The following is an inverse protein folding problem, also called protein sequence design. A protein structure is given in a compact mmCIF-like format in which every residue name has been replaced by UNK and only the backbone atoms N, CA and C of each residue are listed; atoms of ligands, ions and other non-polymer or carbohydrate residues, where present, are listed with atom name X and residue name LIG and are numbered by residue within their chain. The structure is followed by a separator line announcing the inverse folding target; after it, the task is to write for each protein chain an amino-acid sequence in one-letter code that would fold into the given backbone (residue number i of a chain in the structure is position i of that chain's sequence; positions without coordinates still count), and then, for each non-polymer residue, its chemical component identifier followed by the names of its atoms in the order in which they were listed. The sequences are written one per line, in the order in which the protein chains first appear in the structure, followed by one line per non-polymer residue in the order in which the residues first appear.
data_IF_453444891580
#
_entry.id   IF_453444891580
#
_cell.length_a   1.000
_cell.length_b   1.000
_cell.length_c   1.000
_cell.angle_alpha   90.00
_cell.angle_beta   90.00
_cell.angle_gamma   90.00
#
_symmetry.space_group_name_H-M   'P 1'
#
loop_
_entity.id
_entity.type
_entity.pdbx_description
1 polymer ?
#
# COMPACT_ATOMS: atom_id res chain seq x y z
N UNK A 1 24.71 -49.26 -29.84
CA UNK A 1 24.37 -48.80 -28.29
C UNK A 1 23.91 -47.62 -27.89
N UNK A 2 22.97 -47.05 -28.02
CA UNK A 2 22.68 -45.74 -27.40
C UNK A 2 22.28 -45.28 -25.94
N UNK A 3 23.07 -44.83 -25.67
CA UNK A 3 23.37 -44.47 -24.05
C UNK A 3 22.25 -43.28 -23.50
N UNK A 4 20.93 -44.08 -23.65
CA UNK A 4 19.65 -42.64 -23.20
C UNK A 4 19.87 -42.12 -21.92
N UNK A 5 20.97 -40.77 -21.80
CA UNK A 5 20.85 -39.65 -20.64
C UNK A 5 19.39 -39.79 -20.32
N UNK A 6 18.97 -40.54 -19.34
CA UNK A 6 17.88 -40.10 -17.74
C UNK A 6 18.03 -38.40 -17.29
N UNK A 7 17.38 -37.77 -17.97
CA UNK A 7 17.17 -36.27 -17.24
C UNK A 7 16.84 -36.42 -16.08
N UNK A 8 17.32 -36.47 -14.86
CA UNK A 8 17.55 -36.64 -13.01
C UNK A 8 16.31 -35.45 -13.20
N UNK A 9 15.23 -35.67 -13.17
CA UNK A 9 14.28 -34.35 -12.44
C UNK A 9 14.37 -34.01 -11.13
N UNK A 10 15.14 -32.91 -11.17
CA UNK A 10 15.36 -32.46 -9.73
C UNK A 10 14.45 -32.19 -8.57
N UNK A 11 14.62 -32.53 -7.54
CA UNK A 11 13.88 -32.90 -6.74
C UNK A 11 12.88 -31.31 -5.99
N UNK A 12 11.89 -31.40 -6.08
CA UNK A 12 11.31 -29.54 -5.40
C UNK A 12 12.08 -29.61 -4.80
N UNK A 13 12.38 -29.55 -3.54
CA UNK A 13 13.57 -29.22 -2.45
C UNK A 13 14.84 -28.90 -2.97
N UNK A 14 14.85 -29.55 -3.98
CA UNK A 14 16.37 -28.71 -4.27
C UNK A 14 16.43 -27.23 -4.58
N UNK A 15 15.36 -26.69 -6.12
CA UNK A 15 14.89 -25.91 -6.33
C UNK A 15 14.47 -24.61 -5.01
N UNK A 16 13.85 -25.18 -4.40
CA UNK A 16 13.33 -24.16 -3.36
C UNK A 16 14.70 -23.64 -2.40
N UNK A 17 15.65 -24.51 -1.94
CA UNK A 17 16.98 -24.33 -1.32
C UNK A 17 18.01 -23.13 -2.00
N UNK A 18 17.82 -23.52 -3.41
CA UNK A 18 18.96 -22.70 -4.37
C UNK A 18 18.21 -21.49 -4.69
N UNK A 19 16.79 -21.01 -4.65
CA UNK A 19 16.40 -20.11 -4.53
C UNK A 19 16.76 -18.88 -3.26
N UNK A 20 16.55 -19.69 -2.09
CA UNK A 20 16.96 -19.68 -0.51
C UNK A 20 18.29 -18.90 -0.62
N UNK A 21 19.08 -19.60 -1.28
CA UNK A 21 21.18 -18.64 -1.48
C UNK A 21 20.90 -17.57 -2.38
N UNK A 22 19.73 -17.41 -3.12
CA UNK A 22 20.07 -16.46 -3.52
C UNK A 22 18.89 -15.17 -3.61
N UNK A 23 18.22 -14.48 -2.03
CA UNK A 23 17.67 -14.25 -1.78
C UNK A 23 16.85 -13.14 -2.51
N UNK A 24 17.36 -12.36 -3.60
CA UNK A 24 16.91 -11.64 -4.32
C UNK A 24 15.89 -12.00 -5.99
N UNK A 25 16.79 -13.06 -6.22
CA UNK A 25 15.85 -14.23 -7.00
C UNK A 25 14.70 -14.87 -6.59
N UNK A 26 14.89 -15.06 -5.54
CA UNK A 26 13.19 -15.68 -4.57
C UNK A 26 12.42 -14.23 -4.36
N UNK A 27 12.66 -13.37 -4.24
CA UNK A 27 12.00 -11.83 -4.16
C UNK A 27 11.58 -11.50 -6.05
N UNK A 28 12.14 -11.96 -7.05
CA UNK A 28 11.76 -11.27 -8.27
C UNK A 28 10.58 -12.60 -8.86
N UNK A 29 11.09 -13.65 -8.50
CA UNK A 29 9.87 -14.96 -8.71
C UNK A 29 8.71 -14.76 -8.06
N UNK A 30 9.05 -14.21 -6.76
CA UNK A 30 7.43 -13.81 -5.87
C UNK A 30 6.96 -12.70 -6.55
N UNK A 31 7.77 -11.51 -7.16
CA UNK A 31 7.05 -10.42 -7.58
C UNK A 31 6.02 -10.89 -9.63
N UNK A 32 7.40 -11.95 -9.74
CA UNK A 32 6.81 -12.42 -11.27
C UNK A 32 5.39 -13.17 -11.87
N UNK A 33 5.10 -14.42 -10.31
CA UNK A 33 4.34 -15.53 -9.71
C UNK A 33 2.63 -14.22 -9.43
N UNK A 34 3.33 -13.15 -8.98
CA UNK A 34 2.14 -12.36 -7.98
C UNK A 34 1.83 -11.69 -9.42
N UNK A 35 2.58 -10.84 -10.17
CA UNK A 35 2.20 -9.94 -11.53
C UNK A 35 1.44 -10.97 -12.31
N UNK A 36 2.01 -11.54 -12.56
CA UNK A 36 1.06 -12.62 -13.88
C UNK A 36 0.26 -13.27 -13.15
N UNK A 37 0.09 -13.58 -11.86
CA UNK A 37 -1.65 -14.19 -11.67
C UNK A 37 -2.51 -13.10 -11.89
N UNK A 38 -2.13 -11.51 -11.22
CA UNK A 38 -2.98 -10.44 -11.27
C UNK A 38 -3.29 -10.10 -12.25
N UNK A 39 -2.25 -9.84 -13.36
CA UNK A 39 -2.73 -9.64 -15.05
C UNK A 39 -3.73 -10.90 -15.49
N UNK A 40 -3.43 -12.03 -15.26
CA UNK A 40 -3.99 -13.15 -15.28
C UNK A 40 -5.63 -13.03 -15.44
N UNK A 41 -5.98 -13.01 -13.88
CA UNK A 41 -6.91 -12.55 -13.36
C UNK A 41 -8.00 -11.65 -13.95
N UNK A 42 -7.26 -10.42 -14.40
CA UNK A 42 -7.38 -9.01 -14.90
C UNK A 42 -8.30 -9.77 -16.46
N UNK A 43 -6.99 -10.12 -16.93
CA UNK A 43 -7.61 -10.58 -18.38
C UNK A 43 -8.76 -12.09 -18.43
N UNK A 44 -9.00 -12.82 -17.71
CA UNK A 44 -10.10 -13.87 -17.67
C UNK A 44 -11.39 -13.02 -17.02
N UNK A 45 -10.95 -11.95 -16.44
CA UNK A 45 -12.42 -10.89 -16.00
C UNK A 45 -12.73 -10.12 -17.17
N UNK A 46 -12.00 -9.39 -17.92
CA UNK A 46 -12.46 -9.12 -19.09
C UNK A 46 -12.84 -9.55 -20.15
N UNK A 47 -12.75 -10.76 -20.61
CA UNK A 47 -12.88 -12.00 -21.33
C UNK A 47 -14.31 -12.44 -20.74
N UNK A 48 -14.80 -12.37 -19.30
CA UNK A 48 -16.10 -12.78 -18.92
C UNK A 48 -17.07 -11.78 -18.83
N UNK A 49 -16.57 -10.56 -19.21
CA UNK A 49 -17.58 -9.45 -18.95
C UNK A 49 -17.58 -8.87 -17.55
N UNK A 50 -16.60 -9.21 -16.94
CA UNK A 50 -16.67 -8.67 -15.23
C UNK A 50 -16.60 -7.60 -14.99
N UNK A 51 -16.07 -6.72 -15.79
CA UNK A 51 -15.70 -5.30 -15.24
C UNK A 51 -16.59 -4.63 -16.36
N UNK A 52 -17.07 -3.33 -15.90
CA UNK A 52 -17.59 -1.93 -16.41
C UNK A 52 -16.45 -0.99 -16.88
N UNK A 53 -17.42 -0.72 -18.09
CA UNK A 53 -16.09 0.48 -18.90
C UNK A 53 -16.56 1.83 -18.29
N UNK A 54 -17.16 2.09 -17.34
CA UNK A 54 -17.82 3.42 -16.69
C UNK A 54 -16.70 4.13 -16.63
N UNK A 55 -15.69 4.01 -16.00
CA UNK A 55 -14.66 4.46 -15.48
C UNK A 55 -13.13 4.64 -15.95
N UNK A 56 -13.52 4.11 -17.67
CA UNK A 56 -11.88 3.03 -17.94
C UNK A 56 -11.44 4.34 -19.15
N UNK A 57 -10.22 4.52 -19.48
CA UNK A 57 -9.82 5.64 -20.47
C UNK A 57 -10.32 4.55 -21.68
N UNK A 58 -11.52 5.02 -22.40
CA UNK A 58 -11.56 4.79 -24.55
C UNK A 58 -10.16 4.16 -25.13
N UNK A 59 -10.11 3.24 -25.74
CA UNK A 59 -9.29 2.33 -26.53
C UNK A 59 -8.10 1.54 -25.46
N UNK A 60 -8.26 1.91 -23.89
CA UNK A 60 -6.63 1.14 -23.61
C UNK A 60 -7.20 -0.31 -23.47
N UNK A 61 -6.53 -0.83 -23.91
CA UNK A 61 -6.72 -2.30 -23.83
C UNK A 61 -5.88 -2.40 -21.89
N UNK A 62 -6.81 -3.53 -21.66
CA UNK A 62 -6.52 -4.10 -20.25
C UNK A 62 -6.99 -2.91 -19.36
N UNK A 63 -7.81 -2.25 -19.87
CA UNK A 63 -8.29 -1.15 -19.07
C UNK A 63 -8.82 -0.94 -18.00
N UNK A 64 -8.83 -1.95 -17.00
CA UNK A 64 -9.29 -1.74 -15.72
C UNK A 64 -7.92 -1.52 -14.94
N UNK A 65 -6.58 -1.70 -15.40
CA UNK A 65 -5.47 -1.07 -14.45
C UNK A 65 -5.18 0.61 -15.25
N UNK A 66 -6.29 1.06 -15.98
CA UNK A 66 -6.73 2.78 -16.62
C UNK A 66 -7.83 2.59 -16.18
N UNK A 67 -8.17 2.46 -14.89
CA UNK A 67 -9.58 3.41 -14.40
C UNK A 67 -9.27 4.12 -13.10
N UNK A 68 -10.16 4.98 -12.46
CA UNK A 68 -10.04 5.76 -11.18
C UNK A 68 -9.44 7.02 -11.95
N UNK A 69 -7.92 6.98 -10.75
CA UNK A 69 -7.33 7.73 -10.54
C UNK A 69 -6.35 8.00 -11.80
N UNK A 70 -6.41 7.40 -12.94
CA UNK A 70 -5.23 7.60 -14.05
C UNK A 70 -6.06 8.19 -14.84
N UNK A 71 -7.19 8.46 -15.11
CA UNK A 71 -7.69 9.65 -16.18
C UNK A 71 -7.22 10.98 -15.39
N UNK A 72 -7.55 11.42 -13.82
CA UNK A 72 -6.80 12.52 -13.54
C UNK A 72 -5.47 12.75 -14.29
N UNK A 73 -4.95 12.09 -13.59
CA UNK A 73 -2.91 11.70 -14.38
C UNK A 73 -3.04 12.01 -15.29
N UNK A 74 -3.43 11.42 -16.22
CA UNK A 74 -3.96 11.72 -17.97
C UNK A 74 -4.15 13.05 -17.78
N UNK A 75 -4.99 13.20 -17.36
CA UNK A 75 -5.60 14.89 -17.76
C UNK A 75 -4.84 16.25 -17.26
N UNK A 76 -3.75 15.70 -15.99
CA UNK A 76 -3.04 16.54 -15.95
C UNK A 76 -1.72 16.72 -16.70
N UNK A 77 -1.19 15.15 -17.44
CA UNK A 77 -0.10 15.38 -18.27
C UNK A 77 -0.71 15.85 -19.61
N UNK A 78 -1.86 15.97 -19.97
CA UNK A 78 -2.11 16.63 -21.18
C UNK A 78 -2.37 18.02 -21.26
N UNK A 79 -3.09 18.53 -20.13
CA UNK A 79 -3.32 20.05 -20.24
C UNK A 79 -3.03 20.81 -19.17
N UNK A 80 -1.96 19.86 -18.05
CA UNK A 80 -1.73 20.68 -16.81
C UNK A 80 -2.36 21.40 -15.63
N UNK A 81 -2.07 21.91 -14.94
CA UNK A 81 -3.04 22.32 -13.39
C UNK A 81 -3.36 23.80 -14.14
N UNK A 82 -4.95 23.84 -13.45
CA UNK A 82 -5.39 25.17 -14.06
C UNK A 82 -4.95 26.00 -12.96
N UNK A 83 -5.62 27.52 -13.53
CA UNK A 83 -4.91 28.70 -12.69
C UNK A 83 -6.40 29.07 -11.39
N UNK A 84 -6.68 28.47 -11.42
CA UNK A 84 -7.78 27.98 -10.10
C UNK A 84 -7.54 26.76 -9.69
N UNK A 85 -7.18 26.52 -8.49
CA UNK A 85 -7.57 25.14 -7.36
C UNK A 85 -8.62 24.42 -7.74
N UNK A 86 -8.40 22.91 -7.86
CA UNK A 86 -9.65 21.98 -8.59
C UNK A 86 -8.88 21.04 -8.29
N UNK A 87 -9.78 19.85 -8.45
CA UNK A 87 -9.62 18.50 -7.88
C UNK A 87 -7.99 17.30 -8.41
N UNK A 88 -7.72 18.32 -9.62
CA UNK A 88 -5.94 18.02 -10.39
C UNK A 88 -4.83 18.58 -9.26
N UNK A 89 -5.24 19.27 -7.68
CA UNK A 89 -4.07 19.36 -7.54
C UNK A 89 -4.32 18.58 -5.95
N UNK A 90 -5.18 17.94 -6.31
CA UNK A 90 -4.71 16.24 -5.32
C UNK A 90 -3.72 15.10 -6.07
N UNK A 91 -3.48 15.47 -7.40
CA UNK A 91 -2.36 14.45 -7.91
C UNK A 91 -0.89 15.14 -8.65
N UNK A 92 0.12 14.83 -7.45
CA UNK A 92 1.29 15.29 -7.76
C UNK A 92 1.56 15.10 -8.72
N UNK A 93 3.23 15.99 -9.21
CA UNK A 93 3.54 16.21 -10.60
C UNK A 93 4.04 15.55 -11.63
N UNK A 94 5.24 14.96 -10.75
CA UNK A 94 6.47 13.82 -11.22
C UNK A 94 5.51 12.86 -11.66
N UNK A 95 4.61 12.35 -11.75
CA UNK A 95 4.10 11.50 -12.42
C UNK A 95 3.08 11.50 -13.94
N UNK A 96 2.32 12.56 -13.64
CA UNK A 96 1.75 13.64 -15.02
C UNK A 96 2.86 13.88 -15.77
N UNK A 97 4.03 14.68 -15.46
CA UNK A 97 5.91 14.83 -15.98
C UNK A 97 6.06 13.54 -16.65
N UNK A 98 6.25 12.37 -16.11
CA UNK A 98 7.04 11.64 -16.56
C UNK A 98 5.96 10.56 -17.95
N UNK A 99 4.96 10.69 -17.70
CA UNK A 99 3.83 10.31 -18.81
C UNK A 99 4.04 11.32 -19.90
N UNK A 100 3.90 12.79 -19.46
CA UNK A 100 3.97 13.59 -20.75
C UNK A 100 5.49 13.60 -21.06
N UNK A 101 6.55 13.22 -21.02
CA UNK A 101 7.60 12.78 -21.53
C UNK A 101 8.04 11.90 -22.35
N UNK A 102 7.01 11.05 -22.32
CA UNK A 102 7.26 10.20 -23.50
C UNK A 102 7.12 10.58 -25.05
N UNK A 103 6.65 12.24 -25.18
CA UNK A 103 6.23 12.00 -26.44
C UNK A 103 5.52 11.70 -27.85
N UNK A 104 5.98 11.11 -28.73
CA UNK A 104 4.74 10.23 -29.07
C UNK A 104 4.46 8.57 -28.66
N UNK A 105 4.91 8.17 -27.83
CA UNK A 105 3.92 7.13 -27.27
C UNK A 105 2.99 7.11 -26.43
N UNK A 106 2.18 6.43 -26.91
CA UNK A 106 0.60 6.89 -25.77
C UNK A 106 0.90 6.71 -24.52
N UNK A 107 0.11 7.57 -23.71
CA UNK A 107 0.66 7.97 -21.92
C UNK A 107 0.47 6.86 -21.23
N UNK A 108 -1.08 6.18 -21.71
CA UNK A 108 -0.98 4.63 -21.29
C UNK A 108 -0.08 3.56 -21.60
N UNK A 109 0.72 3.63 -22.35
CA UNK A 109 2.05 2.91 -22.63
C UNK A 109 2.94 2.37 -21.75
N UNK A 110 3.27 4.28 -21.84
CA UNK A 110 4.48 4.67 -20.59
C UNK A 110 3.80 4.54 -19.88
N UNK A 111 2.61 4.99 -18.78
CA UNK A 111 2.59 4.90 -17.40
C UNK A 111 2.01 2.93 -17.18
N UNK A 112 1.39 2.13 -18.15
CA UNK A 112 1.41 0.80 -17.36
C UNK A 112 2.93 0.39 -17.43
N UNK A 113 4.10 0.67 -18.76
CA UNK A 113 5.31 0.01 -18.36
C UNK A 113 5.82 0.08 -17.30
N UNK A 114 5.74 1.86 -16.80
CA UNK A 114 6.59 2.38 -15.71
C UNK A 114 5.49 1.33 -14.25
N UNK A 115 4.65 1.41 -14.39
CA UNK A 115 4.17 1.02 -13.13
C UNK A 115 4.33 -0.66 -12.96
N UNK A 116 4.27 -1.46 -14.55
CA UNK A 116 4.86 -3.17 -14.15
C UNK A 116 5.97 -2.70 -13.75
N UNK A 117 7.59 -2.26 -14.20
CA UNK A 117 8.86 -2.02 -13.73
C UNK A 117 8.75 -1.74 -12.26
N UNK A 118 8.34 -0.37 -11.98
CA UNK A 118 8.07 -0.08 -10.50
C UNK A 118 7.38 -0.59 -9.50
N UNK A 119 6.81 -2.09 -10.04
CA UNK A 119 5.92 -2.85 -8.92
C UNK A 119 6.87 -3.84 -8.62
N UNK A 120 7.97 -4.21 -9.39
CA UNK A 120 9.31 -5.11 -9.44
C UNK A 120 10.05 -4.64 -8.70
N UNK A 121 10.74 -3.24 -8.96
CA UNK A 121 11.51 -2.04 -7.83
C UNK A 121 10.66 -2.28 -6.46
N UNK A 122 9.15 -1.83 -6.35
CA UNK A 122 9.05 -1.97 -4.76
C UNK A 122 8.98 -3.09 -4.13
N UNK A 123 8.71 -4.52 -4.76
CA UNK A 123 8.96 -5.71 -4.09
C UNK A 123 10.67 -6.13 -3.56
N UNK A 124 11.30 -5.50 -4.47
CA UNK A 124 13.03 -5.60 -4.17
C UNK A 124 13.26 -4.67 -3.37
N UNK A 125 13.08 -3.50 -3.43
CA UNK A 125 12.78 -2.11 -2.57
C UNK A 125 12.60 -2.77 -1.08
N UNK A 126 11.54 -3.25 -0.72
CA UNK A 126 10.65 -3.53 0.42
C UNK A 126 11.47 -4.56 1.00
N UNK A 127 11.59 -5.29 0.41
CA UNK A 127 12.47 -6.97 0.85
C UNK A 127 14.10 -6.38 1.21
N UNK A 128 14.88 -5.50 0.36
CA UNK A 128 16.01 -4.30 0.75
C UNK A 128 15.97 -4.09 1.93
N UNK A 129 15.07 -3.44 2.08
CA UNK A 129 14.91 -2.26 2.91
C UNK A 129 14.77 -3.27 4.50
N UNK A 130 14.24 -4.48 4.25
CA UNK A 130 14.52 -5.69 5.80
C UNK A 130 15.54 -4.87 6.46
N UNK A 131 15.62 -4.80 7.69
CA UNK A 131 16.98 -5.15 8.62
C UNK A 131 16.61 -6.65 9.04
N UNK A 132 15.64 -7.38 8.72
CA UNK A 132 15.15 -9.04 9.06
C UNK A 132 16.56 -9.87 8.24
N UNK A 133 16.27 -11.57 8.35
CA UNK A 133 17.26 -12.40 7.23
C UNK A 133 16.58 -13.15 6.10
N UNK A 134 15.40 -12.79 6.50
CA UNK A 134 14.32 -13.13 4.77
C UNK A 134 13.47 -12.64 4.23
N UNK A 135 14.26 -11.85 3.32
CA UNK A 135 13.37 -10.69 2.57
C UNK A 135 12.11 -11.14 1.18
N UNK A 136 12.45 -12.61 1.22
CA UNK A 136 11.40 -13.34 0.36
C UNK A 136 10.34 -13.38 1.03
N UNK A 137 9.94 -13.51 2.19
CA UNK A 137 9.02 -13.68 3.82
C UNK A 137 8.51 -12.09 3.28
N UNK A 138 9.08 -11.18 2.93
CA UNK A 138 8.67 -9.96 2.97
C UNK A 138 7.86 -9.71 1.81
N UNK A 139 8.45 -10.44 0.38
CA UNK A 139 8.17 -9.80 -0.45
C UNK A 139 6.84 -10.99 -0.87
N UNK A 140 7.07 -12.25 -0.31
CA UNK A 140 5.47 -12.90 -0.18
C UNK A 140 4.35 -12.04 0.72
N UNK A 141 4.76 -11.67 1.27
CA UNK A 141 3.52 -10.87 3.17
C UNK A 141 3.31 -9.60 1.70
N UNK A 142 4.16 -8.97 1.41
CA UNK A 142 3.58 -8.01 0.21
C UNK A 142 2.71 -8.27 -0.91
N UNK A 143 2.97 -9.55 -1.67
CA UNK A 143 2.14 -9.96 -2.59
C UNK A 143 0.84 -10.84 -2.02
N UNK A 144 0.85 -10.99 -0.73
CA UNK A 144 -0.78 -11.72 -0.08
C UNK A 144 -1.37 -10.33 0.44
N UNK A 145 -0.98 -9.23 0.68
CA UNK A 145 -1.91 -7.93 1.34
C UNK A 145 -2.61 -7.98 -0.01
N UNK A 146 -3.87 -7.68 0.75
CA UNK A 146 -5.26 -7.37 -0.17
C UNK A 146 -5.44 -6.31 -0.70
N UNK A 147 -4.39 -5.18 -1.46
CA UNK A 147 -4.46 -4.54 -1.74
C UNK A 147 -3.77 -3.64 -2.98
N UNK A 148 -2.32 -4.64 -2.50
CA UNK A 148 -0.78 -5.02 -3.54
C UNK A 148 -1.31 -4.83 -5.16
N UNK A 149 -2.28 -5.63 -5.71
CA UNK A 149 -2.64 -5.34 -7.12
C UNK A 149 -2.72 -4.21 -7.64
N UNK A 150 -2.92 -3.01 -6.51
CA UNK A 150 -3.16 -1.45 -7.01
C UNK A 150 -1.53 -1.05 -7.60
N UNK A 151 -0.33 -2.02 -7.02
CA UNK A 151 0.87 -1.43 -7.68
C UNK A 151 1.38 -1.88 -9.33
N UNK A 152 -0.04 -2.66 -9.83
CA UNK A 152 0.04 -2.55 -11.43
C UNK A 152 -0.97 -1.84 -12.03
N UNK A 153 -1.43 -1.26 -11.04
CA UNK A 153 -2.60 0.49 -11.80
C UNK A 153 -1.65 1.06 -12.34
N UNK A 154 -1.93 1.86 -13.38
CA UNK A 154 -1.11 3.41 -14.00
C UNK A 154 -1.03 4.35 -13.00
N UNK A 155 -0.76 3.97 -11.90
CA UNK A 155 -0.59 5.14 -10.90
C UNK A 155 0.76 5.66 -10.25
N UNK A 156 1.33 6.31 -9.81
CA UNK A 156 2.46 6.76 -9.07
C UNK A 156 2.89 5.70 -8.32
N UNK A 157 2.27 5.20 -7.83
CA UNK A 157 2.21 4.26 -6.19
C UNK A 157 3.09 3.29 -6.72
N UNK A 158 3.20 2.60 -6.95
CA UNK A 158 4.51 1.32 -7.12
C UNK A 158 5.82 2.25 -7.22
N UNK A 159 6.08 3.62 -7.92
CA UNK A 159 6.85 3.96 -8.42
C UNK A 159 7.53 4.61 -6.96
N UNK A 160 6.57 5.42 -6.45
CA UNK A 160 6.75 6.10 -5.08
C UNK A 160 6.94 5.53 -3.67
N UNK A 161 6.44 3.91 -3.66
CA UNK A 161 6.54 2.90 -2.51
C UNK A 161 8.23 2.55 -3.23
N UNK A 162 8.47 2.29 -4.29
CA UNK A 162 9.91 1.71 -5.17
C UNK A 162 10.91 2.50 -4.28
N UNK A 163 10.45 3.98 -4.67
CA UNK A 163 11.89 5.10 -4.40
C UNK A 163 11.69 5.27 -2.96
N UNK A 164 10.36 4.99 -1.79
CA UNK A 164 10.89 5.14 -0.43
C UNK A 164 11.54 4.01 0.02
N UNK A 165 11.47 3.15 -0.19
CA UNK A 165 11.56 1.67 -0.11
C UNK A 165 13.24 1.65 0.02
N UNK A 166 13.68 1.49 -1.53
CA UNK A 166 15.20 2.03 -1.72
C UNK A 166 15.78 2.93 -0.93
N UNK A 167 15.09 4.00 -0.62
CA UNK A 167 15.96 5.19 0.34
C UNK A 167 16.16 4.61 1.51
N UNK A 168 15.47 4.26 2.33
CA UNK A 168 15.44 3.72 3.30
C UNK A 168 16.63 2.41 3.19
N UNK A 169 16.67 1.50 2.31
CA UNK A 169 17.60 0.28 2.03
C UNK A 169 18.72 0.76 1.86
N UNK A 170 18.70 2.17 1.00
CA UNK A 170 20.61 2.92 1.05
C UNK A 170 20.84 3.65 2.22
N UNK A 171 19.59 4.18 3.21
CA UNK A 171 20.16 4.62 4.08
C UNK A 171 20.93 3.59 4.91
N UNK A 172 20.05 2.46 5.22
CA UNK A 172 20.75 1.38 5.84
C UNK A 172 22.14 0.84 5.49
N UNK A 173 22.56 0.76 4.56
CA UNK A 173 23.44 0.57 3.82
C UNK A 173 24.76 1.70 3.99
N UNK A 174 24.53 2.57 4.67
CA UNK A 174 25.29 3.56 4.43
C UNK A 174 25.40 4.80 3.39
N UNK A 175 24.67 4.61 2.74
CA UNK A 175 25.01 4.91 1.01
C UNK A 175 23.79 6.17 1.17
N UNK A 176 23.64 7.38 2.43
CA UNK A 176 22.40 8.08 2.04
C UNK A 176 22.48 9.40 1.26
N UNK A 177 24.01 9.73 0.70
CA UNK A 177 23.59 10.52 -0.52
C UNK A 177 22.52 9.88 -1.87
N UNK A 178 22.83 8.73 -2.12
CA UNK A 178 22.21 7.98 -2.83
C UNK A 178 20.40 7.85 -2.69
N UNK A 179 20.12 8.03 -1.27
CA UNK A 179 18.99 7.98 -0.46
C UNK A 179 18.36 9.24 -0.66
N UNK A 180 19.13 10.54 -0.70
CA UNK A 180 18.18 11.42 -0.80
C UNK A 180 17.30 11.64 -2.27
N UNK A 181 17.92 11.61 -3.57
CA UNK A 181 17.10 11.44 -4.58
C UNK A 181 15.63 10.68 -4.72
N UNK A 182 15.90 9.85 -3.66
CA UNK A 182 15.33 9.02 -4.13
C UNK A 182 14.04 9.30 -3.59
N UNK A 183 14.08 9.63 -1.73
CA UNK A 183 13.48 10.24 -0.78
C UNK A 183 12.61 11.66 -1.57
N UNK A 184 13.37 12.47 -2.32
CA UNK A 184 12.75 13.14 -2.85
C UNK A 184 11.58 12.85 -3.92
N UNK A 185 12.10 12.14 -4.66
CA UNK A 185 11.17 11.86 -5.36
C UNK A 185 10.54 10.76 -5.25
N UNK A 186 10.28 10.05 -4.14
CA UNK A 186 8.62 9.38 -3.40
C UNK A 186 7.94 10.18 -3.27
N UNK A 187 8.44 11.43 -2.61
CA UNK A 187 7.59 12.97 -1.92
C UNK A 187 6.80 13.77 -3.32
N UNK A 188 7.48 13.74 -4.40
CA UNK A 188 7.05 14.76 -6.04
C UNK A 188 6.30 13.29 -6.42
N UNK A 189 5.89 12.17 -6.01
CA UNK A 189 4.79 11.18 -6.67
C UNK A 189 3.67 11.28 -5.92
N UNK A 190 4.02 11.35 -4.95
CA UNK A 190 2.49 11.29 -3.76
C UNK A 190 3.00 12.32 -2.26
N UNK A 191 1.89 12.52 -2.01
CA UNK A 191 1.75 13.66 -0.71
C UNK A 191 2.12 12.75 0.07
N UNK A 192 2.16 11.35 0.60
CA UNK A 192 2.22 10.98 1.72
C UNK A 192 3.87 9.78 1.34
N UNK A 193 4.48 10.07 0.51
CA UNK A 193 6.28 9.58 -0.25
C UNK A 193 6.96 10.64 0.90
N UNK A 194 6.35 11.88 1.18
CA UNK A 194 7.27 12.55 2.38
C UNK A 194 7.51 12.11 3.50
N UNK A 195 6.51 11.52 4.25
CA UNK A 195 6.64 10.53 6.02
C UNK A 195 8.06 9.91 5.83
N UNK A 196 8.82 9.01 4.45
CA UNK A 196 9.48 8.54 4.54
C UNK A 196 10.78 9.80 5.22
N UNK A 197 10.80 10.64 4.99
CA UNK A 197 11.90 11.58 5.92
C UNK A 197 12.23 11.56 7.63
N UNK A 198 11.00 10.98 8.18
CA UNK A 198 10.70 10.59 9.75
C UNK A 198 11.97 9.38 10.16
N UNK A 199 11.34 8.35 9.19
CA UNK A 199 12.60 7.16 9.98
C UNK A 199 14.42 7.88 9.52
N UNK A 200 14.08 8.25 8.13
CA UNK A 200 15.68 9.27 7.84
C UNK A 200 15.88 10.17 8.73
N UNK A 201 15.59 11.02 9.37
CA UNK A 201 15.49 11.57 10.48
C UNK A 201 16.56 11.59 12.23
N UNK A 202 15.45 10.27 12.54
CA UNK A 202 15.68 9.01 13.21
C UNK A 202 17.06 8.72 13.03
N UNK A 203 17.37 8.12 12.13
CA UNK A 203 18.27 7.10 11.76
C UNK A 203 19.63 8.45 11.43
N UNK A 204 19.54 9.83 11.16
CA UNK A 204 20.57 10.82 11.09
C UNK A 204 20.96 10.96 12.26
N UNK A 205 20.19 10.79 13.61
CA UNK A 205 20.53 11.53 14.92
C UNK A 205 22.40 10.89 15.53
N UNK A 206 23.03 12.01 15.53
CA UNK A 206 24.70 11.84 15.74
C UNK A 206 25.54 11.23 14.57
N UNK A 207 25.08 11.19 13.17
CA UNK A 207 25.25 10.55 12.05
C UNK A 207 25.98 12.11 11.37
N UNK A 208 26.73 12.05 10.23
CA UNK A 208 27.22 13.23 9.58
C UNK A 208 26.46 13.98 8.38
N UNK A 209 26.59 14.75 7.66
CA UNK A 209 25.74 15.33 6.96
C UNK A 209 25.40 14.91 5.93
N UNK A 210 25.62 14.44 5.15
CA UNK A 210 24.92 13.50 4.07
C UNK A 210 23.55 12.68 4.94
N UNK A 211 23.67 12.17 5.96
CA UNK A 211 22.52 11.87 6.48
C UNK A 211 21.04 12.41 6.80
N UNK A 212 21.33 13.59 7.00
CA UNK A 212 20.57 14.98 7.27
C UNK A 212 20.25 15.25 5.94
N UNK A 213 20.74 15.46 4.85
CA UNK A 213 20.37 15.74 3.45
C UNK A 213 19.56 14.29 2.84
N UNK A 214 19.75 13.40 3.53
CA UNK A 214 18.82 12.47 2.87
C UNK A 214 17.50 12.26 3.71
N UNK A 215 17.41 12.73 5.08
CA UNK A 215 16.04 13.20 5.67
C UNK A 215 15.40 14.47 4.99
N UNK A 216 16.64 15.81 4.76
CA UNK A 216 15.70 16.83 4.39
C UNK A 216 15.08 16.91 3.04
N UNK A 217 15.84 16.03 2.01
CA UNK A 217 15.17 16.08 0.56
C UNK A 217 13.86 15.34 0.25
N UNK A 218 13.10 14.62 1.29
CA UNK A 218 11.55 14.22 1.11
C UNK A 218 10.89 15.78 1.27
N UNK A 219 11.10 16.07 2.50
CA UNK A 219 10.77 17.47 2.82
C UNK A 219 10.67 18.80 2.13
N UNK A 220 11.97 18.65 1.83
CA UNK A 220 12.37 20.02 0.33
C UNK A 220 10.99 19.75 -0.79
N UNK A 221 11.70 18.48 -1.37
CA UNK A 221 10.67 18.49 -2.31
C UNK A 221 9.21 18.64 -1.99
N UNK A 222 8.60 18.08 -0.97
CA UNK A 222 7.23 18.02 -1.05
C UNK A 222 6.86 19.68 -0.80
N UNK A 223 7.77 20.11 0.35
CA UNK A 223 7.68 22.08 -0.41
C UNK A 223 7.75 22.82 -1.41
N UNK A 224 8.13 22.16 -2.55
CA UNK A 224 8.78 22.75 -3.70
C UNK A 224 7.61 22.14 -4.63
N UNK A 225 6.52 21.24 -4.14
CA UNK A 225 5.28 20.78 -4.61
C UNK A 225 4.45 22.22 -4.46
N UNK A 226 4.49 22.06 -3.16
CA UNK A 226 3.46 23.28 -2.38
C UNK A 226 3.65 24.46 -2.96
N UNK A 227 4.98 24.67 -3.25
CA UNK A 227 5.10 26.29 -4.03
C UNK A 227 4.90 26.03 -5.27
N UNK A 228 4.85 25.06 -6.03
CA UNK A 228 4.18 25.30 -7.55
C UNK A 228 3.47 25.18 -7.51
N UNK A 229 2.47 24.26 -6.66
CA UNK A 229 0.89 24.75 -6.84
C UNK A 229 0.26 26.07 -6.34
N UNK A 230 0.89 26.66 -5.09
CA UNK A 230 0.85 27.93 -4.91
C UNK A 230 1.02 28.97 -6.02
N UNK A 231 2.41 29.20 -6.38
CA UNK A 231 2.44 29.85 -7.80
C UNK A 231 1.91 30.04 -8.94
N UNK A 232 0.70 28.31 -8.61
CA UNK A 232 0.14 28.02 -10.52
C UNK A 232 -1.09 28.02 -9.89
N UNK A 233 -1.86 28.21 -8.69
CA UNK A 233 -3.24 28.70 -8.33
C UNK A 233 -3.60 30.03 -7.80
N UNK A 234 -2.66 30.48 -7.05
CA UNK A 234 -2.69 31.47 -6.36
C UNK A 234 -3.20 31.45 -5.10
N UNK A 235 -2.97 29.95 -4.64
CA UNK A 235 -3.71 29.59 -3.27
C UNK A 235 -2.73 28.30 -2.29
N UNK A 236 -2.19 29.47 -1.34
CA UNK A 236 -1.15 28.28 -0.29
C UNK A 236 -1.72 27.15 -0.12
N UNK A 237 -3.00 26.86 -0.21
CA UNK A 237 -3.35 25.62 0.43
C UNK A 237 -4.24 24.89 -0.82
N UNK A 238 -3.57 24.75 -2.01
CA UNK A 238 -4.23 24.22 -3.13
C UNK A 238 -4.50 22.72 -2.83
N UNK A 239 -3.34 22.04 -2.63
CA UNK A 239 -3.49 20.70 -1.99
C UNK A 239 -4.53 20.20 -1.33
N UNK A 240 -4.37 20.99 0.20
CA UNK A 240 -5.63 20.38 1.10
C UNK A 240 -6.99 21.05 0.19
N UNK A 241 -7.15 22.12 -0.51
CA UNK A 241 -8.36 22.73 -0.86
C UNK A 241 -8.64 21.34 -1.88
N UNK A 242 -7.87 21.08 -2.61
CA UNK A 242 -8.40 19.21 -4.02
C UNK A 242 -8.74 18.41 -2.53
N UNK A 243 -7.88 18.11 -1.30
CA UNK A 243 -8.87 16.89 -0.63
C UNK A 243 -9.75 17.47 -0.26
N UNK A 244 -9.84 18.58 -0.22
CA UNK A 244 -11.62 18.63 0.77
C UNK A 244 -12.93 18.41 -0.51
N UNK A 245 -12.30 18.81 -1.59
CA UNK A 245 -13.02 19.04 -2.74
C UNK A 245 -13.30 17.30 -3.18
N UNK A 246 -12.22 16.55 -2.87
CA UNK A 246 -12.50 15.11 -3.03
C UNK A 246 -13.11 14.01 -1.73
N UNK A 247 -13.44 15.02 -0.52
CA UNK A 247 -14.39 14.65 0.51
C UNK A 247 -13.34 14.36 1.79
N UNK A 248 -12.22 14.58 1.53
CA UNK A 248 -10.95 14.63 2.42
C UNK A 248 -11.05 15.87 3.45
N UNK A 249 -12.03 15.74 4.54
CA UNK A 249 -11.98 17.25 5.80
C UNK A 249 -11.44 17.03 6.48
N UNK A 250 -10.06 15.85 6.92
CA UNK A 250 -9.36 15.97 8.12
C UNK A 250 -10.00 15.47 8.79
N UNK A 251 -9.67 15.79 10.53
CA UNK A 251 -9.73 14.90 11.79
C UNK A 251 -11.54 14.57 11.68
N UNK A 252 -12.36 15.68 11.38
CA UNK A 252 -13.67 15.34 11.37
C UNK A 252 -14.55 14.06 10.74
N UNK A 253 -13.45 13.17 10.33
CA UNK A 253 -13.91 12.12 9.36
C UNK A 253 -13.61 10.69 10.73
N UNK A 254 -12.99 10.91 11.65
CA UNK A 254 -12.98 9.96 12.87
C UNK A 254 -14.43 10.33 13.61
N UNK A 255 -14.64 11.76 13.56
CA UNK A 255 -16.03 12.50 14.24
C UNK A 255 -16.99 11.91 13.64
N UNK A 256 -17.41 11.67 12.34
CA UNK A 256 -18.37 11.57 11.29
C UNK A 256 -18.63 9.85 11.29
N UNK A 257 -17.13 8.75 11.78
CA UNK A 257 -17.20 7.30 12.08
C UNK A 257 -18.14 7.67 13.35
N UNK A 258 -17.74 8.12 14.09
CA UNK A 258 -18.06 7.99 15.39
C UNK A 258 -19.50 7.96 15.80
N UNK A 259 -19.75 9.57 14.75
CA UNK A 259 -21.30 9.72 14.59
C UNK A 259 -22.24 8.21 14.35
N UNK A 260 -21.82 8.06 13.43
CA UNK A 260 -22.45 7.27 12.49
C UNK A 260 -22.75 5.95 13.18
N UNK A 261 -21.20 5.67 14.31
CA UNK A 261 -21.72 4.26 14.90
C UNK A 261 -22.65 4.50 16.41
N UNK A 262 -22.66 5.98 16.78
CA UNK A 262 -23.67 6.74 17.79
C UNK A 262 -25.49 6.96 17.13
N UNK A 263 -25.59 7.01 15.94
CA UNK A 263 -26.54 7.43 15.33
C UNK A 263 -27.17 5.15 15.34
N UNK A 264 -26.22 4.62 15.19
CA UNK A 264 -26.76 3.61 14.38
C UNK A 264 -27.14 2.48 15.85
N UNK A 265 -25.91 3.20 17.44
CA UNK A 265 -26.67 2.60 18.73
C UNK A 265 -28.20 3.06 18.85
N UNK A 266 -27.98 4.29 18.90
CA UNK A 266 -29.61 5.30 18.97
C UNK A 266 -30.55 4.78 18.23
N UNK A 267 -30.63 4.12 17.21
CA UNK A 267 -31.14 3.60 16.32
C UNK A 267 -32.09 2.09 16.77
N UNK A 268 -31.00 1.51 17.55
CA UNK A 268 -30.62 -0.04 17.35
C UNK A 268 -29.83 -0.30 19.23
N UNK A 269 -31.00 -0.07 20.08
CA UNK A 269 -29.69 0.11 20.99
C UNK A 269 -29.44 -1.34 21.52
N UNK A 270 -31.11 -2.26 21.57
CA UNK A 270 -30.47 -3.36 22.41
C UNK A 270 -30.31 -5.02 21.62
N UNK A 271 -30.48 -4.67 20.30
CA UNK A 271 -29.50 -5.37 19.12
C UNK A 271 -28.06 -5.18 19.12
N UNK A 272 -27.30 -4.24 19.46
CA UNK A 272 -26.19 -3.37 19.35
C UNK A 272 -25.69 -3.93 20.81
N UNK A 273 -26.08 -3.58 21.86
CA UNK A 273 -25.97 -3.90 23.30
C UNK A 273 -25.59 -5.33 23.19
N UNK A 274 -26.64 -6.13 22.88
CA UNK A 274 -26.64 -7.73 22.58
C UNK A 274 -25.50 -8.53 22.17
N UNK A 275 -25.16 -7.29 20.89
CA UNK A 275 -24.19 -7.56 20.04
C UNK A 275 -22.40 -7.82 20.86
N UNK A 276 -22.66 -6.70 21.14
CA UNK A 276 -21.38 -6.57 22.19
C UNK A 276 -21.15 -7.33 23.45
N UNK A 277 -22.48 -7.27 23.72
CA UNK A 277 -22.18 -8.42 25.19
C UNK A 277 -21.81 -9.87 24.75
N UNK A 278 -22.23 -10.54 23.34
CA UNK A 278 -22.45 -11.88 23.20
C UNK A 278 -20.64 -11.62 22.63
N UNK A 279 -20.11 -10.64 21.68
CA UNK A 279 -18.81 -10.44 21.55
C UNK A 279 -18.02 -10.48 22.19
N UNK A 280 -17.64 -10.14 24.03
CA UNK A 280 -17.50 -9.90 24.92
C UNK A 280 -17.19 -11.26 25.58
N UNK A 281 -18.66 -12.00 25.73
CA UNK A 281 -18.79 -13.52 26.59
C UNK A 281 -17.67 -14.21 25.49
N UNK A 282 -17.68 -14.58 23.97
CA UNK A 282 -16.71 -14.77 23.17
C UNK A 282 -15.50 -14.34 23.53
N UNK A 283 -15.04 -13.37 23.79
CA UNK A 283 -13.41 -12.93 23.64
C UNK A 283 -13.09 -13.59 24.93
N UNK A 284 -13.78 -13.47 26.44
CA UNK A 284 -13.61 -13.75 27.20
C UNK A 284 -13.25 -15.58 27.50
N UNK A 285 -14.41 -15.93 26.77
CA UNK A 285 -14.01 -17.58 26.75
C UNK A 285 -12.88 -18.03 26.02
N UNK A 286 -12.72 -17.85 24.85
CA UNK A 286 -11.64 -17.73 24.43
C UNK A 286 -10.11 -17.22 25.17
N UNK A 287 -10.19 -16.21 25.22
CA UNK A 287 -9.16 -15.73 26.51
C UNK A 287 -8.81 -17.20 27.35
N UNK A 288 -9.86 -17.56 28.63
CA UNK A 288 -9.81 -18.44 29.57
C UNK A 288 -9.47 -19.83 28.80
N UNK A 289 -9.99 -20.06 27.48
CA UNK A 289 -9.36 -21.52 27.38
C UNK A 289 -8.13 -21.38 25.95
N UNK A 290 -7.84 -20.64 25.26
CA UNK A 290 -6.82 -20.52 24.70
C UNK A 290 -5.93 -19.68 24.29
N UNK A 291 -5.80 -18.46 25.58
CA UNK A 291 -4.72 -17.02 25.74
C UNK A 291 -4.81 -16.70 24.78
N UNK A 292 -4.11 -14.93 25.01
CA UNK A 292 -4.27 -13.89 24.26
C UNK A 292 -4.14 -13.80 23.32
N UNK A 293 -3.31 -14.79 22.32
CA UNK A 293 -3.49 -15.23 20.92
C UNK A 293 -4.48 -15.00 20.32
N UNK A 294 -5.04 -16.66 20.95
CA UNK A 294 -6.52 -16.33 20.16
C UNK A 294 -7.82 -15.78 20.23
N UNK A 295 -7.56 -15.00 21.67
CA UNK A 295 -8.26 -14.05 22.09
C UNK A 295 -8.23 -12.63 21.14
N UNK A 296 -7.38 -12.45 20.65
CA UNK A 296 -7.03 -11.24 19.49
C UNK A 296 -7.87 -11.22 18.32
N UNK A 297 -7.40 -12.88 17.74
CA UNK A 297 -8.50 -13.44 16.55
C UNK A 297 -9.58 -13.34 16.68
N UNK A 298 -9.98 -13.67 17.87
CA UNK A 298 -12.04 -13.62 18.15
C UNK A 298 -12.12 -12.16 18.46
N UNK A 299 -11.91 -11.59 19.11
CA UNK A 299 -11.77 -10.03 19.25
C UNK A 299 -12.07 -9.31 17.80
N UNK A 300 -10.94 -9.61 16.34
CA UNK A 300 -10.99 -9.23 15.63
C UNK A 300 -12.24 -9.67 14.45
N UNK A 301 -12.32 -11.28 14.73
CA UNK A 301 -13.71 -12.10 13.95
C UNK A 301 -14.98 -10.80 14.41
N UNK A 302 -15.23 -10.96 15.75
CA UNK A 302 -16.59 -10.26 16.76
C UNK A 302 -16.32 -8.66 16.06
N UNK A 303 -15.28 -7.83 15.70
CA UNK A 303 -15.17 -6.65 15.45
C UNK A 303 -15.13 -6.65 13.93
N UNK A 304 -15.47 -7.59 13.20
CA UNK A 304 -15.73 -7.21 11.73
C UNK A 304 -17.19 -6.51 11.03
N UNK A 305 -18.03 -7.65 11.74
CA UNK A 305 -19.46 -7.41 11.88
C UNK A 305 -20.36 -5.95 12.57
N UNK A 306 -19.46 -5.25 13.37
CA UNK A 306 -19.80 -4.57 14.37
C UNK A 306 -19.30 -3.14 13.14
N UNK A 307 -17.78 -3.10 12.62
CA UNK A 307 -17.65 -2.50 11.29
C UNK A 307 -18.36 -2.39 9.99
N UNK A 308 -18.88 -3.58 9.87
CA UNK A 308 -19.61 -3.76 8.64
C UNK A 308 -21.03 -2.79 8.66
N UNK A 309 -21.90 -3.27 9.86
CA UNK A 309 -22.93 -2.30 10.02
C UNK A 309 -22.79 -0.66 10.36
N UNK A 310 -21.34 -0.54 11.00
CA UNK A 310 -20.58 1.18 10.74
C UNK A 310 -20.67 1.97 9.69
N UNK A 311 -19.99 1.01 8.30
CA UNK A 311 -19.79 1.46 7.34
C UNK A 311 -21.05 1.63 6.06
N UNK A 312 -22.12 0.77 6.07
CA UNK A 312 -23.23 1.10 5.26
C UNK A 312 -22.77 0.34 4.21
N UNK A 313 -21.50 0.13 3.65
CA UNK A 313 -20.96 -0.25 1.97
C UNK A 313 -19.74 -1.54 2.17
N UNK A 314 -20.10 -2.08 1.20
CA UNK A 314 -19.13 -2.99 1.02
C UNK A 314 -17.95 -2.21 0.99
N UNK A 315 -17.47 -1.26 0.19
CA UNK A 315 -16.42 -0.48 0.01
C UNK A 315 -15.28 -0.43 1.18
N UNK A 316 -16.50 0.46 2.30
CA UNK A 316 -16.26 0.65 3.74
C UNK A 316 -15.52 -0.50 4.38
N UNK A 317 -16.49 -1.25 4.57
CA UNK A 317 -15.94 -2.81 4.77
C UNK A 317 -14.63 -3.58 4.61
N UNK A 318 -14.35 -3.54 2.89
CA UNK A 318 -12.81 -4.06 2.85
C UNK A 318 -11.94 -3.44 3.35
N UNK A 319 -12.12 -2.11 3.27
CA UNK A 319 -10.74 -1.08 3.68
C UNK A 319 -11.17 -0.64 5.48
N UNK A 320 -12.08 -1.24 6.06
CA UNK A 320 -11.83 -1.08 7.28
C UNK A 320 -11.15 -2.55 7.80
N UNK A 321 -11.93 -4.19 6.94
CA UNK A 321 -10.74 -5.17 7.05
C UNK A 321 -9.78 -5.20 7.10
N UNK A 322 -9.31 -4.52 6.09
CA UNK A 322 -7.32 -3.73 5.82
C UNK A 322 -7.00 -3.31 6.66
N UNK A 323 -7.47 -2.32 7.68
CA UNK A 323 -6.88 -1.48 8.68
C UNK A 323 -7.20 -2.44 9.77
N UNK A 324 -7.94 -3.68 10.15
CA UNK A 324 -8.01 -4.10 11.21
C UNK A 324 -7.07 -5.12 10.79
N UNK A 325 -6.41 -5.34 10.11
CA UNK A 325 -5.01 -6.16 9.83
C UNK A 325 -3.91 -5.52 10.07
N UNK A 326 -3.87 -4.12 9.49
CA UNK A 326 -2.54 -3.35 9.37
C UNK A 326 -2.10 -3.14 11.06
N UNK A 327 -3.40 -3.14 12.24
CA UNK A 327 -2.74 -2.15 13.36
C UNK A 327 -2.29 -3.20 14.50
N UNK A 328 -3.12 -4.68 14.02
CA UNK A 328 -1.98 -6.04 14.51
C UNK A 328 -0.23 -5.85 14.37
N UNK A 329 0.04 -5.57 12.58
CA UNK A 329 0.88 -5.69 12.75
C UNK A 329 1.72 -4.94 13.18
N UNK A 330 1.23 -3.50 13.01
CA UNK A 330 2.14 -2.53 13.55
C UNK A 330 2.36 -2.75 15.16
N UNK A 331 1.39 -3.23 15.92
CA UNK A 331 1.92 -3.70 17.51
C UNK A 331 3.07 -5.14 17.18
N UNK A 332 3.00 -5.95 16.35
CA UNK A 332 4.15 -6.80 16.02
C UNK A 332 5.58 -5.83 16.02
N UNK A 333 5.64 -5.10 14.71
CA UNK A 333 6.58 -4.29 14.16
C UNK A 333 7.15 -3.79 15.57
N UNK A 334 6.06 -2.81 16.47
CA UNK A 334 7.07 -2.48 17.71
C UNK A 334 7.78 -3.30 18.74
N UNK A 335 7.19 -4.79 18.85
CA UNK A 335 7.75 -5.60 19.65
C UNK A 335 9.33 -6.41 19.09
N UNK A 336 9.68 -6.13 17.75
CA UNK A 336 10.39 -6.76 17.19
C UNK A 336 11.75 -6.60 17.14
N UNK A 337 11.71 -5.27 18.11
CA UNK A 337 13.22 -4.60 18.66
C UNK A 337 13.85 -3.23 18.46
N UNK A 338 14.48 -2.93 18.97
CA UNK A 338 15.12 -1.36 18.59
C UNK A 338 14.93 -0.74 17.43
N UNK A 339 15.68 -1.70 16.35
CA UNK A 339 15.76 -1.74 15.29
C UNK A 339 15.02 -1.65 14.47
N UNK A 340 13.84 -1.66 14.84
CA UNK A 340 12.67 -1.58 13.98
C UNK A 340 11.90 -0.68 14.33
N UNK A 341 12.15 0.11 15.69
CA UNK A 341 11.49 1.40 16.32
C UNK A 341 11.35 2.46 15.11
N UNK A 342 12.44 3.04 14.36
CA UNK A 342 12.37 4.25 13.90
C UNK A 342 11.11 3.62 12.67
N UNK A 343 11.44 2.65 12.06
CA UNK A 343 9.90 2.25 11.27
C UNK A 343 9.14 2.11 11.42
N UNK A 344 8.40 1.36 12.57
CA UNK A 344 7.32 1.73 13.30
C UNK A 344 6.68 2.59 13.48
N UNK A 345 7.05 3.50 14.31
CA UNK A 345 7.14 4.83 13.89
C UNK A 345 6.45 5.30 12.47
N UNK A 346 7.27 5.47 11.39
CA UNK A 346 6.84 5.62 10.26
C UNK A 346 5.49 5.18 10.04
N UNK A 347 5.50 3.23 9.73
CA UNK A 347 4.20 3.16 9.84
C UNK A 347 3.10 3.63 10.81
N UNK A 348 2.99 3.65 11.90
CA UNK A 348 2.42 3.82 12.57
C UNK A 348 1.70 5.55 12.26
N UNK A 349 2.67 6.67 11.86
CA UNK A 349 2.38 7.90 11.33
C UNK A 349 1.67 7.98 10.07
N UNK A 350 2.59 6.76 9.03
CA UNK A 350 1.37 6.70 7.92
C UNK A 350 -0.26 6.26 8.11
N UNK A 351 -0.34 5.44 8.69
CA UNK A 351 -1.61 4.98 9.09
C UNK A 351 -2.59 6.01 10.06
N UNK A 352 -2.17 6.55 11.06
CA UNK A 352 -2.87 7.31 11.97
C UNK A 352 -3.13 8.83 10.58
N UNK A 353 -1.87 8.66 9.89
CA UNK A 353 -2.41 10.05 8.59
C UNK A 353 -3.37 9.47 8.14
N UNK A 354 -3.71 8.07 7.64
CA UNK A 354 -4.99 7.98 6.87
C UNK A 354 -6.16 7.64 7.55
N UNK A 355 -6.41 7.24 8.55
CA UNK A 355 -7.01 7.14 9.32
C UNK A 355 -7.42 9.09 9.74
N UNK A 356 -6.88 9.81 9.76
CA UNK A 356 -6.89 11.01 10.23
C UNK A 356 -7.58 11.50 8.96
N UNK A 357 -7.64 11.26 7.50
CA UNK A 357 -7.73 11.81 6.44
C UNK A 357 -9.48 11.89 6.43
N UNK A 358 -10.11 10.75 7.05
CA UNK A 358 -11.47 11.08 7.24
C UNK A 358 -12.13 10.11 6.05
N UNK A 359 -11.46 10.00 5.29
CA UNK A 359 -11.69 8.82 3.75
C UNK A 359 -10.75 7.76 4.66
N UNK A 360 -11.63 6.89 4.39
CA UNK A 360 -11.31 5.19 4.45
C UNK A 360 -11.03 4.52 2.79
N UNK A 361 -11.68 5.01 1.92
CA UNK A 361 -11.67 5.00 0.52
C UNK A 361 -10.00 4.78 0.21
N UNK A 362 -9.92 3.90 -0.39
CA UNK A 362 -7.91 3.84 -1.00
C UNK A 362 -7.58 2.95 -0.36
N UNK A 363 -8.01 2.77 1.16
CA UNK A 363 -6.79 2.27 2.54
C UNK A 363 -5.78 1.20 2.18
N UNK A 364 -6.23 0.24 0.85
CA UNK A 364 -5.74 -0.83 1.13
C UNK A 364 -4.17 -0.54 -0.06
N UNK A 365 -4.21 0.29 -0.93
CA UNK A 365 -3.64 1.06 -1.46
C UNK A 365 -2.64 1.96 -0.85
N UNK A 366 -3.16 2.45 -0.11
CA UNK A 366 -2.35 4.05 0.56
C UNK A 366 -1.51 3.37 1.34
N UNK A 367 -2.21 2.38 2.60
CA UNK A 367 -1.43 1.55 3.40
C UNK A 367 -0.10 0.96 2.93
N UNK A 368 0.24 0.71 1.61
CA UNK A 368 1.32 -0.04 1.00
C UNK A 368 2.77 0.85 1.66
N UNK A 369 2.21 2.31 1.28
CA UNK A 369 3.33 2.91 2.47
C UNK A 369 4.08 2.74 3.61
N UNK A 370 2.68 2.53 4.50
CA UNK A 370 3.54 1.71 5.98
C UNK A 370 4.16 0.33 5.82
N UNK A 371 5.22 0.25 4.61
CA UNK A 371 5.40 -1.01 4.26
C UNK A 371 6.30 -1.99 5.16
N UNK A 372 7.06 -1.26 6.27
CA UNK A 372 7.39 -2.04 7.22
C UNK A 372 6.68 -2.83 7.96
N UNK A 373 5.25 -2.69 7.73
CA UNK A 373 4.51 -3.83 8.25
C UNK A 373 4.39 -5.41 7.96
N UNK A 374 5.08 -5.28 6.76
CA UNK A 374 5.10 -6.59 5.98
C UNK A 374 6.57 -7.17 6.34
N UNK A 375 7.33 -6.32 7.12
CA UNK A 375 8.84 -6.98 8.22
C UNK A 375 8.26 -8.05 8.86
N UNK A 376 7.18 -7.31 9.72
CA UNK A 376 6.44 -8.02 10.80
C UNK A 376 5.87 -8.98 10.90
N UNK A 377 5.43 -9.80 9.25
CA UNK A 377 5.09 -11.28 8.48
C UNK A 377 6.36 -11.97 8.54
N UNK A 378 7.51 -11.15 7.52
CA UNK A 378 8.70 -11.69 7.63
C UNK A 378 9.16 -12.07 8.78
N UNK A 379 9.54 -11.26 10.01
CA UNK A 379 10.54 -11.09 10.39
C UNK A 379 9.87 -11.75 12.52
N UNK A 380 8.57 -11.85 12.41
CA UNK A 380 7.52 -12.11 14.00
C UNK A 380 7.07 -13.36 14.05
N UNK A 381 6.54 -13.40 14.68
CA UNK A 381 5.98 -14.89 15.29
C UNK A 381 5.41 -15.79 14.28
N UNK A 382 6.20 -17.20 14.36
CA UNK A 382 5.75 -18.30 13.26
C UNK A 382 3.80 -18.25 13.08
N UNK A 383 3.11 -17.91 13.45
CA UNK A 383 1.69 -17.84 13.50
C UNK A 383 1.23 -16.75 11.77
N UNK A 384 1.86 -15.83 12.02
CA UNK A 384 1.74 -15.35 11.19
C UNK A 384 2.28 -15.37 9.22
N UNK A 385 3.18 -16.42 9.39
CA UNK A 385 3.72 -17.33 8.46
C UNK A 385 3.29 -18.68 7.54
N UNK A 386 1.61 -18.82 8.65
CA UNK A 386 0.96 -19.98 8.13
C UNK A 386 0.43 -19.95 6.78
N UNK A 387 0.61 -21.03 5.93
CA UNK A 387 0.48 -20.95 4.52
C UNK A 387 -0.84 -20.27 4.03
N UNK A 388 -2.02 -21.02 5.69
CA UNK A 388 -3.52 -20.32 4.95
C UNK A 388 -3.37 -18.68 4.60
N UNK A 389 -2.97 -18.08 5.44
CA UNK A 389 -2.70 -16.90 5.57
C UNK A 389 -2.55 -16.45 4.48
N UNK A 390 -1.28 -17.11 4.25
CA UNK A 390 -0.87 -16.61 2.55
C UNK A 390 -1.95 -16.70 1.39
N UNK A 391 -2.39 -17.99 1.63
CA UNK A 391 -3.46 -18.49 0.69
C UNK A 391 -4.38 -17.24 0.92
N UNK A 392 -5.32 -16.98 1.66
CA UNK A 392 -6.50 -16.40 1.61
C UNK A 392 -6.41 -14.66 1.16
N UNK A 393 -5.07 -14.55 2.12
CA UNK A 393 -4.15 -12.66 1.62
C UNK A 393 -4.12 -12.61 0.01
N UNK A 394 -3.72 -14.30 -0.31
CA UNK A 394 -3.58 -13.87 -1.99
C UNK A 394 -4.74 -13.57 -2.69
N UNK A 395 -5.71 -15.15 -2.70
CA UNK A 395 -7.36 -15.18 -3.33
C UNK A 395 -7.76 -13.51 -2.76
N UNK A 396 -7.60 -13.54 -1.48
CA UNK A 396 -8.42 -11.91 -1.31
C UNK A 396 -8.16 -10.91 -1.94
N UNK A 397 -6.58 -10.79 -2.36
CA UNK A 397 -5.66 -9.50 -3.62
C UNK A 397 -6.71 -10.21 -5.18
N UNK A 398 -6.72 -10.98 -5.74
CA UNK A 398 -6.83 -11.42 -6.65
C UNK A 398 -8.75 -11.13 -7.05
N UNK A 399 -9.40 -11.56 -5.95
CA UNK A 399 -10.88 -11.49 -5.94
C UNK A 399 -10.96 -9.37 -6.04
N UNK A 400 -10.39 -8.77 -5.07
CA UNK A 400 -10.26 -7.42 -5.09
C UNK A 400 -9.61 -6.49 -6.54
N UNK A 401 -9.01 -7.52 -7.36
CA UNK A 401 -8.52 -7.32 -8.66
C UNK A 401 -9.66 -7.23 -9.58
N UNK A 402 -10.61 -8.59 -9.38
CA UNK A 402 -11.70 -8.57 -10.68
C UNK A 402 -12.67 -7.75 -10.17
N UNK A 403 -12.75 -6.74 -8.98
CA UNK A 403 -13.71 -5.91 -8.25
C UNK A 403 -12.98 -4.61 -8.53
N UNK A 404 -12.17 -4.03 -9.15
CA UNK A 404 -11.34 -3.09 -9.27
C UNK A 404 -11.88 -1.71 -10.30
N UNK A 405 -12.75 -2.14 -10.83
CA UNK A 405 -14.06 -1.06 -11.69
C UNK A 405 -14.87 -0.94 -10.59
N UNK A 406 -15.57 -1.48 -9.37
CA UNK A 406 -16.66 -1.76 -8.62
C UNK A 406 -16.34 -0.51 -7.70
N UNK A 407 -14.77 -0.91 -6.80
CA UNK A 407 -14.58 -0.15 -5.86
C UNK A 407 -13.33 0.26 -6.14
N UNK A 408 -12.81 1.45 -5.34
CA UNK A 408 -11.83 2.70 -5.50
C UNK A 408 -10.67 1.39 -4.86
N UNK A 409 -9.35 0.79 -5.68
CA UNK A 409 -8.61 0.69 -5.10
C UNK A 409 -7.62 1.33 -3.84
#
# INVERSE_FOLDING_TARGET
MEGRGAAVAARPGTALRALAERPYAAVSAVWALWAGAVVATVGLGIAAGAFTRARAVPGTPLFPFFSWDYGWYEAVAQHGYPGIADRRYAFFPLWPWLIRASGSVPDWQVAGAVAVAASGLAFLGVAAATPGRHPWRVALALACWPGSFALLLAYPDALALAAAAWAAALVLRERPLLAAPLGAAAALLRPNGFLIALPLALLARGRGPAYKVAALAPVAAAAAVEIFFWERSGEADAFFHAQRLWGRRGPTGIGRWAGHVWDLFAAHPLPIVLAVVAACAVVAAVWRRFGLRTTIVAAYVCAVPLLLAATQSLQGFVDSARCAIVLPLLVVLWRLGPRFRPWALYATVVVAALLGSGLMQSFGRQSLFAFPVFWAIGEGPAWLRRPALAVLGFAANLVLALLLTRFAP
#
